data_IF_907637671154
#
_entry.id   IF_907637671154
#
_cell.length_a   1.000
_cell.length_b   1.000
_cell.length_c   1.000
_cell.angle_alpha   90.00
_cell.angle_beta   90.00
_cell.angle_gamma   90.00
#
_symmetry.space_group_name_H-M   'P 1'
#
loop_
_entity.id
_entity.type
_entity.pdbx_description
1 polymer ?
#
# COMPACT_ATOMS: atom_id res chain seq x y z
N UNK A 1 -33.58 -7.44 -26.98
CA UNK A 1 -32.05 -7.44 -27.87
C UNK A 1 -31.44 -6.04 -28.26
N UNK A 2 -30.39 -6.23 -27.99
CA UNK A 2 -29.75 -5.14 -28.46
C UNK A 2 -29.13 -4.12 -27.37
N UNK A 3 -28.04 -4.71 -27.22
CA UNK A 3 -26.76 -4.19 -25.97
C UNK A 3 -26.62 -3.04 -26.71
N UNK A 4 -25.53 -2.07 -25.89
CA UNK A 4 -24.57 -1.36 -26.03
C UNK A 4 -24.09 -0.76 -25.28
N UNK A 5 -23.47 -1.57 -24.02
CA UNK A 5 -22.16 -1.91 -24.74
C UNK A 5 -20.88 -0.59 -24.67
N UNK A 6 -20.28 -0.19 -24.26
CA UNK A 6 -18.87 0.28 -23.77
C UNK A 6 -18.16 1.16 -24.70
N UNK A 7 -17.95 2.37 -24.01
CA UNK A 7 -17.32 3.47 -25.10
C UNK A 7 -16.34 3.54 -23.70
N UNK A 8 -15.28 3.36 -23.32
CA UNK A 8 -14.01 3.73 -22.06
C UNK A 8 -12.67 2.78 -22.56
N UNK A 9 -12.44 3.39 -23.54
CA UNK A 9 -11.01 2.84 -23.92
C UNK A 9 -9.91 3.91 -24.55
N UNK A 10 -9.25 4.23 -23.63
CA UNK A 10 -8.07 4.64 -24.52
C UNK A 10 -7.98 5.92 -24.38
N UNK A 11 -7.57 7.10 -23.26
CA UNK A 11 -6.67 7.83 -23.45
C UNK A 11 -5.96 8.24 -21.93
N UNK A 12 -4.43 8.35 -22.56
CA UNK A 12 -3.18 7.85 -21.80
C UNK A 12 -3.18 7.59 -20.69
N UNK A 13 -2.20 6.32 -21.13
CA UNK A 13 -1.48 6.11 -19.83
C UNK A 13 -0.13 6.58 -20.24
N UNK A 14 0.01 7.91 -20.50
CA UNK A 14 1.02 8.69 -20.65
C UNK A 14 2.24 8.84 -19.45
N UNK A 15 3.07 8.41 -19.95
CA UNK A 15 4.35 8.56 -19.32
C UNK A 15 4.88 8.21 -17.73
N UNK A 16 4.88 7.75 -17.02
CA UNK A 16 5.55 7.36 -15.53
C UNK A 16 7.35 8.15 -16.21
N UNK A 17 7.09 9.33 -16.60
CA UNK A 17 8.34 10.19 -15.91
C UNK A 17 8.89 10.18 -14.35
N UNK A 18 9.44 9.35 -13.75
CA UNK A 18 9.68 9.67 -12.58
C UNK A 18 10.67 10.98 -12.77
N UNK A 19 9.39 12.12 -12.45
CA UNK A 19 10.22 13.15 -11.88
C UNK A 19 10.77 12.62 -10.92
N UNK A 20 11.97 13.37 -10.33
CA UNK A 20 12.21 13.59 -8.92
C UNK A 20 11.16 14.26 -8.19
N UNK A 21 10.05 13.98 -8.04
CA UNK A 21 9.22 14.82 -6.63
C UNK A 21 10.00 15.47 -5.32
N UNK A 22 10.21 16.34 -5.65
CA UNK A 22 11.41 16.96 -4.32
C UNK A 22 9.95 16.64 -3.39
N UNK A 23 10.96 15.74 -2.50
CA UNK A 23 10.11 15.14 -1.45
C UNK A 23 10.34 16.11 -0.47
N UNK A 24 9.07 16.89 -0.53
CA UNK A 24 8.81 18.33 0.44
C UNK A 24 7.81 17.01 0.88
N UNK A 25 8.90 16.07 2.07
CA UNK A 25 7.93 15.46 3.06
C UNK A 25 7.08 16.25 3.52
N UNK A 26 5.83 14.62 3.82
CA UNK A 26 4.78 15.62 5.06
C UNK A 26 5.24 15.87 6.50
N UNK A 27 5.56 17.14 6.79
CA UNK A 27 5.88 17.36 7.82
C UNK A 27 5.18 16.71 8.87
N UNK A 28 6.64 15.77 9.61
CA UNK A 28 5.93 15.01 10.58
C UNK A 28 5.52 15.90 11.89
N UNK A 29 3.87 15.47 12.08
CA UNK A 29 3.74 16.54 13.61
C UNK A 29 4.58 16.15 14.87
N UNK A 30 5.30 17.53 14.96
CA UNK A 30 6.36 17.54 16.19
C UNK A 30 7.59 17.25 16.07
N UNK A 31 8.01 17.18 14.88
CA UNK A 31 9.53 16.89 14.48
C UNK A 31 10.10 18.26 14.33
N UNK A 32 11.62 18.49 15.29
CA UNK A 32 11.88 19.80 15.08
C UNK A 32 12.68 19.93 13.17
N UNK A 33 12.43 21.56 12.79
CA UNK A 33 12.84 21.51 11.37
C UNK A 33 14.51 21.63 11.19
N UNK A 34 15.34 21.67 12.36
CA UNK A 34 16.46 21.14 12.25
C UNK A 34 16.93 19.71 11.65
N UNK A 35 16.14 18.69 12.46
CA UNK A 35 16.33 17.00 12.31
C UNK A 35 15.76 17.03 10.80
N UNK A 36 15.51 17.77 10.06
CA UNK A 36 14.89 17.50 8.66
C UNK A 36 15.73 16.21 7.69
N UNK A 37 16.71 17.08 7.71
CA UNK A 37 17.82 15.89 6.98
C UNK A 37 18.40 15.14 7.46
N UNK A 38 18.26 14.60 8.59
CA UNK A 38 18.80 13.65 9.71
C UNK A 38 17.64 12.56 8.92
N UNK A 39 16.57 13.54 9.42
CA UNK A 39 15.62 12.16 9.37
C UNK A 39 15.18 11.92 7.26
N UNK A 40 14.87 12.76 6.47
CA UNK A 40 15.81 12.37 5.23
C UNK A 40 16.46 11.48 4.75
N UNK A 41 17.71 11.88 5.10
CA UNK A 41 18.89 10.68 5.04
C UNK A 41 18.45 9.00 5.56
N UNK A 42 17.89 8.80 7.20
CA UNK A 42 17.73 7.76 7.43
C UNK A 42 16.70 7.20 6.52
N UNK A 43 15.27 8.24 5.61
CA UNK A 43 14.23 7.54 4.99
C UNK A 43 14.72 6.98 4.01
N UNK A 44 16.35 7.45 3.09
CA UNK A 44 16.99 7.41 2.20
C UNK A 44 17.30 6.01 2.54
N UNK A 45 18.33 5.60 3.42
CA UNK A 45 18.79 4.61 4.17
C UNK A 45 18.01 3.24 3.97
N UNK A 46 16.89 3.71 4.82
CA UNK A 46 16.09 2.42 4.71
C UNK A 46 14.86 2.03 3.60
N UNK A 47 14.90 3.37 2.66
CA UNK A 47 14.04 2.80 1.36
C UNK A 47 14.73 2.07 0.31
N UNK A 48 17.05 2.31 0.67
CA UNK A 48 17.54 1.97 -0.41
C UNK A 48 16.85 0.73 -0.90
N UNK A 49 16.82 -0.26 -1.95
CA UNK A 49 17.21 -1.76 -2.06
C UNK A 49 17.91 -2.40 -1.69
N UNK A 50 19.54 -1.91 -1.73
CA UNK A 50 20.44 -2.77 -1.32
C UNK A 50 20.48 -3.14 0.32
N UNK A 51 19.52 -1.95 0.90
CA UNK A 51 19.57 -2.19 2.41
C UNK A 51 18.02 -2.94 2.50
N UNK A 52 17.39 -4.10 2.03
CA UNK A 52 16.72 -4.95 2.59
C UNK A 52 17.27 -5.90 2.38
N UNK A 53 16.48 -6.55 3.58
CA UNK A 53 16.76 -8.08 4.10
C UNK A 53 16.56 -8.61 3.00
N UNK A 54 17.31 -9.82 2.27
CA UNK A 54 16.83 -11.16 1.61
C UNK A 54 15.64 -11.93 2.16
N UNK A 55 14.75 -12.20 1.39
CA UNK A 55 13.23 -12.75 1.54
C UNK A 55 12.17 -12.09 2.28
N UNK A 56 12.42 -10.10 2.44
CA UNK A 56 11.39 -9.96 2.57
C UNK A 56 10.24 -9.14 1.72
N UNK A 57 10.40 -9.66 0.84
CA UNK A 57 9.35 -9.39 -0.23
C UNK A 57 8.50 -10.34 -0.50
N UNK A 58 7.25 -10.19 0.11
CA UNK A 58 6.37 -11.49 0.22
C UNK A 58 5.41 -11.11 -1.04
N UNK A 59 5.31 -11.63 -2.20
CA UNK A 59 4.30 -11.53 -2.97
C UNK A 59 2.45 -11.97 -2.85
N UNK A 60 1.91 -11.08 -2.54
CA UNK A 60 0.47 -10.99 -1.87
C UNK A 60 -0.36 -11.01 -3.16
N UNK A 61 -0.19 -10.44 -4.64
CA UNK A 61 -1.04 -10.93 -6.01
C UNK A 61 -2.11 -11.02 -6.22
N UNK A 62 -2.11 -12.31 -6.11
CA UNK A 62 -2.97 -13.57 -6.10
C UNK A 62 -3.64 -13.99 -4.98
N UNK A 63 -3.26 -13.42 -4.03
CA UNK A 63 -3.95 -14.07 -2.22
C UNK A 63 -5.09 -12.93 -2.14
N UNK A 64 -6.48 -13.68 -1.59
CA UNK A 64 -7.13 -13.12 -1.29
C UNK A 64 -7.48 -12.59 0.33
N UNK A 65 -7.57 -11.48 0.80
CA UNK A 65 -7.35 -10.93 1.94
C UNK A 65 -9.02 -10.87 2.42
N UNK A 66 -9.09 -11.50 3.72
CA UNK A 66 -10.71 -11.77 4.40
C UNK A 66 -10.30 -10.57 5.61
N UNK A 67 -11.24 -9.22 5.32
CA UNK A 67 -10.98 -8.48 6.27
C UNK A 67 -11.76 -8.57 7.53
N UNK A 68 -12.83 -9.07 7.31
CA UNK A 68 -13.89 -9.60 8.46
C UNK A 68 -12.89 -10.70 9.56
N UNK A 69 -12.55 -11.49 8.98
CA UNK A 69 -11.78 -12.47 9.56
C UNK A 69 -10.11 -12.10 9.96
N UNK A 70 -10.02 -11.24 9.02
CA UNK A 70 -8.36 -10.77 9.15
C UNK A 70 -7.08 -11.34 8.93
N UNK A 71 -7.41 -12.47 8.02
CA UNK A 71 -6.79 -13.21 7.47
C UNK A 71 -7.12 -13.48 6.20
N UNK A 72 -5.78 -14.28 5.13
CA UNK A 72 -5.93 -14.27 3.39
C UNK A 72 -6.66 -16.10 3.74
N UNK A 73 -7.81 -15.90 2.77
CA UNK A 73 -8.40 -16.80 2.24
C UNK A 73 -7.66 -18.54 2.07
N UNK A 74 -6.31 -18.15 1.71
CA UNK A 74 -5.72 -19.26 1.97
C UNK A 74 -4.75 -19.87 3.07
N UNK A 75 -4.80 -19.37 4.07
CA UNK A 75 -4.25 -19.65 5.14
C UNK A 75 -4.33 -20.46 5.77
N UNK A 76 -3.60 -21.07 6.48
CA UNK A 76 -3.97 -22.48 7.74
C UNK A 76 -5.28 -22.01 8.56
N UNK A 77 -6.51 -22.25 8.80
CA UNK A 77 -6.84 -21.91 9.67
C UNK A 77 -8.40 -21.15 9.54
N UNK A 78 -8.20 -21.14 8.38
CA UNK A 78 -9.20 -19.87 7.98
C UNK A 78 -10.89 -20.14 7.84
N UNK A 79 -10.93 -21.25 7.80
CA UNK A 79 -12.28 -22.35 7.95
C UNK A 79 -12.67 -22.08 9.41
N UNK A 80 -11.88 -21.93 10.39
CA UNK A 80 -12.04 -21.91 11.61
C UNK A 80 -12.17 -20.41 12.80
N UNK A 81 -11.71 -19.30 11.67
CA UNK A 81 -11.52 -17.88 12.34
C UNK A 81 -12.73 -17.38 12.52
N UNK A 82 -12.34 -16.61 13.84
CA UNK A 82 -14.39 -15.98 13.98
C UNK A 82 -13.75 -14.44 13.15
N UNK A 83 -14.78 -13.94 12.73
CA UNK A 83 -15.03 -13.09 12.02
C UNK A 83 -14.88 -11.83 13.86
N UNK A 84 -13.77 -10.89 13.69
CA UNK A 84 -13.19 -10.19 14.54
C UNK A 84 -13.22 -8.82 14.48
N UNK A 85 -12.84 -7.99 13.30
CA UNK A 85 -13.06 -7.08 13.09
C UNK A 85 -14.22 -6.65 12.05
N UNK A 86 -14.91 -5.66 12.49
CA UNK A 86 -15.97 -5.01 11.90
C UNK A 86 -15.64 -4.87 10.20
N UNK A 87 -16.33 -4.56 9.66
CA UNK A 87 -16.46 -4.14 7.77
C UNK A 87 -15.84 -3.03 7.81
N UNK A 88 -15.10 -2.52 6.79
CA UNK A 88 -13.97 -1.74 6.92
C UNK A 88 -15.00 -0.20 6.94
N UNK A 89 -15.94 -0.45 6.81
CA UNK A 89 -16.90 0.99 6.51
C UNK A 89 -17.43 0.99 7.51
N UNK A 90 -16.98 0.15 8.58
CA UNK A 90 -17.85 0.74 10.17
C UNK A 90 -16.54 0.52 11.23
N UNK A 91 -15.09 0.73 10.96
CA UNK A 91 -14.27 0.84 12.16
C UNK A 91 -13.79 2.15 11.90
N UNK A 92 -14.32 2.45 13.39
CA UNK A 92 -14.02 3.77 13.49
C UNK A 92 -14.92 5.20 13.67
N UNK A 93 -16.11 4.60 13.80
CA UNK A 93 -17.33 5.13 14.26
C UNK A 93 -17.34 5.40 15.85
#
# INVERSE_FOLDING_TARGET
MSEQRGERDEESREQGEAEEAEQEGARQPGADPEEADEIAADREERLDPDNRPENVEVDNTDRDFDAEKGMFTDSEGYEQAEERFPPPGEQGV
#
